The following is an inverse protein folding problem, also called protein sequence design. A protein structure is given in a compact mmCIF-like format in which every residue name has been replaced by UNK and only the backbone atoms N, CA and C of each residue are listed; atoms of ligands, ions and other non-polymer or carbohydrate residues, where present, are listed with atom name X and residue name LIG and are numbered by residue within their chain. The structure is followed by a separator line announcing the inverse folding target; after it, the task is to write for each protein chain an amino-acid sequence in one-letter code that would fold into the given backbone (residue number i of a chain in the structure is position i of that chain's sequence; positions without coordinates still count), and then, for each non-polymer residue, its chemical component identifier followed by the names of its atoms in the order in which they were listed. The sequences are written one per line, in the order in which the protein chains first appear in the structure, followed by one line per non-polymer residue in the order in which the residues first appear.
data_IF_318725047940
#
_entry.id   IF_318725047940
#
_cell.length_a   1.000
_cell.length_b   1.000
_cell.length_c   1.000
_cell.angle_alpha   90.00
_cell.angle_beta   90.00
_cell.angle_gamma   90.00
#
_symmetry.space_group_name_H-M   'P 1'
#
loop_
_entity.id
_entity.type
_entity.pdbx_description
1 polymer ?
#
# COMPACT_ATOMS: atom_id res chain seq x y z
N UNK A 1 -25.60 3.17 -33.68
CA UNK A 1 -24.37 4.00 -33.60
C UNK A 1 -24.08 2.59 -33.12
N UNK A 2 -22.58 2.82 -33.70
CA UNK A 2 -21.30 1.32 -33.53
C UNK A 2 -20.66 1.89 -31.93
N UNK A 3 -20.46 1.40 -30.66
CA UNK A 3 -19.70 1.51 -29.72
C UNK A 3 -18.44 0.93 -29.96
N UNK A 4 -17.71 1.90 -30.39
CA UNK A 4 -16.33 1.07 -30.31
C UNK A 4 -15.77 0.49 -29.29
N UNK A 5 -15.54 -0.82 -29.48
CA UNK A 5 -14.88 -1.60 -27.90
C UNK A 5 -13.22 -0.96 -28.09
N UNK A 6 -13.12 -0.25 -26.24
CA UNK A 6 -11.96 -0.19 -26.24
C UNK A 6 -10.77 -1.50 -26.66
N UNK A 7 -9.99 -1.04 -27.01
CA UNK A 7 -8.53 -1.94 -27.23
C UNK A 7 -8.04 -2.37 -26.01
N UNK A 8 -8.07 -3.40 -25.86
CA UNK A 8 -6.98 -4.22 -24.54
C UNK A 8 -6.02 -2.90 -24.55
N UNK A 9 -5.20 -2.42 -24.83
CA UNK A 9 -4.55 -1.79 -24.41
C UNK A 9 -4.88 -0.55 -23.83
N UNK A 10 -5.62 0.12 -24.32
CA UNK A 10 -6.34 0.89 -23.70
C UNK A 10 -7.88 0.75 -22.52
N UNK A 11 -7.69 -0.20 -22.32
CA UNK A 11 -8.02 -0.75 -20.87
C UNK A 11 -7.26 -0.84 -19.67
N UNK A 12 -6.16 -1.49 -20.19
CA UNK A 12 -4.55 -1.36 -19.24
C UNK A 12 -4.51 -0.08 -18.91
N UNK A 13 -4.30 1.14 -19.77
CA UNK A 13 -3.92 2.36 -20.17
C UNK A 13 -4.98 3.15 -18.64
N UNK A 14 -6.31 2.38 -19.01
CA UNK A 14 -7.29 3.29 -17.83
C UNK A 14 -7.21 2.26 -16.24
N UNK A 15 -6.55 1.42 -16.33
CA UNK A 15 -6.57 0.62 -15.44
C UNK A 15 -5.22 1.12 -14.57
N UNK A 16 -4.15 1.65 -15.26
CA UNK A 16 -3.00 2.00 -14.72
C UNK A 16 -2.92 3.70 -14.06
N UNK A 17 -4.05 4.37 -14.73
CA UNK A 17 -4.32 5.79 -14.44
C UNK A 17 -5.23 5.77 -13.51
N UNK A 18 -6.23 4.60 -13.12
CA UNK A 18 -6.93 4.48 -11.95
C UNK A 18 -6.27 3.86 -10.66
N UNK A 19 -5.36 3.14 -10.83
CA UNK A 19 -4.24 2.99 -9.64
C UNK A 19 -3.63 3.99 -9.08
N UNK A 20 -2.41 4.51 -10.24
CA UNK A 20 -2.23 5.92 -9.85
C UNK A 20 -2.70 6.76 -8.91
N UNK A 21 -4.10 7.18 -9.62
CA UNK A 21 -4.96 7.73 -8.74
C UNK A 21 -5.08 7.35 -7.42
N UNK A 22 -5.33 6.08 -6.88
CA UNK A 22 -5.77 5.46 -5.96
C UNK A 22 -4.60 5.40 -4.70
N UNK A 23 -2.93 5.39 -5.48
CA UNK A 23 -1.90 6.02 -4.88
C UNK A 23 -1.61 6.61 -4.32
N UNK A 24 -1.75 8.24 -4.95
CA UNK A 24 -1.84 9.39 -4.50
C UNK A 24 -3.36 9.90 -3.53
N UNK A 25 -4.20 9.08 -3.36
CA UNK A 25 -5.32 9.08 -2.36
C UNK A 25 -4.54 8.64 -1.26
N UNK A 26 -4.49 7.49 -1.31
CA UNK A 26 -3.64 6.68 -0.31
C UNK A 26 -2.40 7.05 0.45
N UNK A 27 -1.80 7.75 -0.07
CA UNK A 27 -0.39 8.81 0.13
C UNK A 27 -0.68 9.55 0.78
N UNK A 28 -2.16 10.82 0.41
CA UNK A 28 -2.28 12.05 1.00
C UNK A 28 -2.78 11.84 2.33
N UNK A 29 -3.69 10.30 2.34
CA UNK A 29 -4.19 9.57 3.82
C UNK A 29 -2.92 9.61 4.75
N UNK A 30 -1.58 9.06 4.42
CA UNK A 30 -0.70 8.70 4.99
C UNK A 30 0.09 9.77 5.92
N UNK A 31 0.09 10.84 4.81
CA UNK A 31 0.43 12.06 5.20
C UNK A 31 -0.10 12.74 6.35
N UNK A 32 -1.62 13.02 6.30
CA UNK A 32 -2.25 13.47 6.98
C UNK A 32 -2.06 12.49 8.62
N UNK A 33 -2.31 11.07 8.75
CA UNK A 33 -1.91 10.33 9.64
C UNK A 33 -0.85 10.26 10.51
N UNK A 34 0.06 10.44 9.82
CA UNK A 34 1.70 10.88 10.12
C UNK A 34 2.13 11.78 10.55
N UNK A 35 1.62 12.88 10.51
CA UNK A 35 1.10 14.54 10.55
C UNK A 35 0.67 14.59 11.82
N UNK A 36 -0.49 13.59 11.73
CA UNK A 36 -0.93 13.94 13.10
C UNK A 36 0.19 13.00 14.57
N UNK A 37 0.70 11.86 14.15
CA UNK A 37 1.21 11.45 14.82
C UNK A 37 2.30 12.45 15.41
N UNK A 38 2.78 13.11 15.00
CA UNK A 38 3.74 14.10 15.48
C UNK A 38 3.84 15.42 16.22
N UNK A 39 2.57 15.80 15.99
CA UNK A 39 1.71 16.64 16.62
C UNK A 39 1.41 16.10 18.54
N UNK A 40 0.78 14.70 18.09
CA UNK A 40 0.11 14.53 19.33
C UNK A 40 1.40 13.18 20.89
N UNK A 41 2.30 13.59 20.18
CA UNK A 41 2.97 12.32 20.92
C UNK A 41 2.72 11.21 20.69
N UNK A 42 2.15 10.84 19.84
CA UNK A 42 1.98 9.27 20.07
C UNK A 42 3.09 8.43 19.41
N UNK A 43 2.73 7.26 20.05
CA UNK A 43 3.78 6.03 19.18
C UNK A 43 4.03 6.24 17.54
N UNK A 44 5.77 6.33 17.50
CA UNK A 44 5.84 6.46 16.16
C UNK A 44 5.67 5.57 15.63
N UNK A 45 5.50 5.15 14.64
CA UNK A 45 5.28 4.03 13.33
C UNK A 45 7.15 3.97 13.17
N UNK A 46 7.67 4.81 12.63
CA UNK A 46 9.10 5.31 12.27
C UNK A 46 10.08 4.14 13.24
N UNK A 47 9.80 4.28 14.44
CA UNK A 47 10.38 3.46 15.10
C UNK A 47 10.49 2.03 14.80
N UNK A 48 9.25 1.47 15.18
CA UNK A 48 8.98 0.36 14.71
C UNK A 48 9.09 -0.43 13.02
N UNK A 49 9.13 0.38 12.29
CA UNK A 49 9.69 -0.37 10.71
C UNK A 49 11.40 -0.11 11.03
N UNK A 50 12.03 0.20 11.79
CA UNK A 50 13.41 0.23 11.55
C UNK A 50 13.57 -0.95 12.43
N UNK A 51 13.01 -1.26 13.13
CA UNK A 51 13.30 -2.57 13.74
C UNK A 51 12.56 -3.91 12.80
N UNK A 52 11.48 -3.28 13.08
CA UNK A 52 10.93 -4.59 11.69
C UNK A 52 11.88 -5.21 10.41
N UNK A 53 12.56 -3.81 10.09
CA UNK A 53 13.02 -4.33 8.64
C UNK A 53 14.75 -5.26 9.34
N UNK A 54 14.69 -4.88 10.18
CA UNK A 54 16.22 -4.99 11.05
C UNK A 54 15.98 -7.18 11.03
N UNK A 55 14.88 -7.61 11.52
CA UNK A 55 14.03 -8.48 11.38
C UNK A 55 14.06 -9.69 9.80
N UNK A 56 14.57 -8.79 9.02
CA UNK A 56 14.60 -9.48 7.46
C UNK A 56 12.88 -9.79 7.15
N UNK A 57 12.18 -9.68 7.91
CA UNK A 57 10.61 -10.34 7.20
C UNK A 57 9.95 -8.81 6.27
N UNK A 58 10.41 -8.43 5.37
CA UNK A 58 10.02 -6.90 4.95
C UNK A 58 8.96 -7.47 3.69
N UNK A 59 8.80 -8.77 3.44
CA UNK A 59 7.62 -9.17 2.81
C UNK A 59 6.23 -9.66 3.12
N UNK A 60 5.79 -9.62 4.61
CA UNK A 60 4.77 -9.96 5.13
C UNK A 60 3.52 -8.12 5.69
N UNK A 61 3.70 -7.74 5.29
CA UNK A 61 3.52 -6.21 5.30
C UNK A 61 3.71 -5.65 6.84
N UNK A 62 2.72 -4.47 6.59
CA UNK A 62 2.56 -3.44 8.22
C UNK A 62 2.46 -4.48 9.35
N UNK A 63 0.59 -4.62 8.92
CA UNK A 63 -0.07 -5.43 10.02
C UNK A 63 0.67 -6.78 10.56
N UNK A 64 1.34 -7.11 9.96
CA UNK A 64 2.20 -7.79 10.30
C UNK A 64 3.61 -7.82 11.44
N UNK A 65 3.99 -6.31 10.93
CA UNK A 65 5.35 -6.09 11.54
C UNK A 65 4.84 -5.51 12.87
N UNK A 66 3.01 -4.72 13.32
CA UNK A 66 2.97 -4.60 14.06
C UNK A 66 2.11 -5.74 14.86
N UNK A 67 1.97 -6.77 14.45
CA UNK A 67 1.44 -8.11 15.34
C UNK A 67 2.35 -8.65 16.20
N UNK A 68 3.47 -8.45 15.07
CA UNK A 68 5.13 -8.82 15.78
C UNK A 68 5.48 -8.46 17.11
N UNK A 69 5.78 -6.97 17.13
CA UNK A 69 6.31 -5.92 18.08
C UNK A 69 5.28 -5.78 19.01
N UNK A 70 4.13 -5.65 19.16
CA UNK A 70 2.61 -5.83 19.81
C UNK A 70 2.66 -6.82 20.21
N UNK A 71 2.91 -8.18 19.61
CA UNK A 71 2.42 -9.17 19.84
C UNK A 71 3.68 -10.38 21.11
N UNK A 72 4.56 -9.46 21.58
CA UNK A 72 5.05 -9.70 22.93
C UNK A 72 4.09 -8.92 24.15
N UNK A 73 2.60 -8.82 23.84
CA UNK A 73 1.65 -8.09 24.83
C UNK A 73 1.44 -9.79 25.17
N UNK A 74 1.40 -9.47 26.97
CA UNK A 74 0.42 -10.51 27.36
C UNK A 74 -0.91 -10.36 26.93
N UNK A 75 -2.00 -10.69 26.54
CA UNK A 75 -3.13 -10.54 26.63
C UNK A 75 -4.30 -10.78 27.77
N UNK A 76 -2.96 -10.95 29.34
CA UNK A 76 -3.64 -10.54 30.10
C UNK A 76 -3.01 -9.50 31.03
N UNK A 77 -2.38 -8.71 30.17
CA UNK A 77 -2.06 -7.19 30.84
C UNK A 77 -2.60 -6.43 30.23
N UNK A 78 -4.25 -6.47 31.00
CA UNK A 78 -5.20 -5.60 30.86
C UNK A 78 -4.97 -3.70 31.31
N UNK A 79 -3.59 -3.37 30.63
CA UNK A 79 -3.33 -2.07 30.72
C UNK A 79 -3.36 -1.34 29.56
N UNK A 80 -4.86 -1.20 29.54
CA UNK A 80 -5.18 -0.06 27.86
C UNK A 80 -4.32 1.06 27.05
N UNK A 81 -2.91 1.08 28.71
CA UNK A 81 -2.10 1.96 27.96
C UNK A 81 -1.43 2.15 26.86
N UNK A 82 -1.54 0.79 26.26
CA UNK A 82 -0.09 0.35 25.16
C UNK A 82 -1.12 -0.19 23.79
N UNK A 83 -2.24 0.13 23.53
CA UNK A 83 -3.41 -0.86 22.81
C UNK A 83 -2.91 0.52 21.60
N UNK A 84 -2.63 -0.34 20.46
CA UNK A 84 -2.72 0.42 19.51
C UNK A 84 -4.08 1.40 18.61
N UNK A 85 -3.99 3.06 18.32
CA UNK A 85 -5.02 3.92 18.48
C UNK A 85 -5.82 3.07 16.95
N UNK A 86 -7.16 3.77 16.99
CA UNK A 86 -7.48 3.28 15.76
C UNK A 86 -7.34 4.31 14.27
N UNK A 87 -6.35 5.67 14.99
CA UNK A 87 -5.45 6.21 13.70
C UNK A 87 -3.73 5.66 13.41
N UNK A 88 -3.55 4.64 14.54
CA UNK A 88 -2.53 4.16 13.82
C UNK A 88 -2.55 2.32 13.26
N UNK A 89 -3.42 2.18 13.58
CA UNK A 89 -4.29 0.50 12.62
C UNK A 89 -4.68 1.22 11.44
N UNK A 90 -5.64 2.33 11.34
CA UNK A 90 -5.78 3.15 9.54
C UNK A 90 -4.53 3.16 9.07
N UNK A 91 -3.32 3.59 9.57
CA UNK A 91 -2.27 3.69 9.32
C UNK A 91 -1.45 2.82 8.67
N UNK A 92 -2.03 1.60 9.59
CA UNK A 92 -1.23 0.45 8.96
C UNK A 92 -1.93 0.15 8.14
N UNK A 93 -3.15 -0.57 7.83
CA UNK A 93 -4.20 -0.40 6.42
C UNK A 93 -3.75 0.02 5.22
N UNK A 94 -3.19 1.47 5.63
CA UNK A 94 -3.09 2.17 4.41
C UNK A 94 -1.96 1.98 3.91
N UNK A 95 -0.96 1.92 4.68
CA UNK A 95 0.83 1.40 4.25
C UNK A 95 0.42 0.33 3.27
N UNK A 96 -0.15 -1.12 3.70
CA UNK A 96 -0.40 -2.38 3.11
C UNK A 96 -0.79 -2.12 1.96
N UNK A 97 -2.23 -1.33 1.95
CA UNK A 97 -2.55 -1.02 0.99
C UNK A 97 -2.15 -0.35 0.02
N UNK A 98 -1.11 0.54 0.42
CA UNK A 98 -0.07 1.31 -0.65
C UNK A 98 1.22 0.34 -1.51
N UNK A 99 1.41 -0.23 -0.44
CA UNK A 99 2.23 -1.91 -0.96
C UNK A 99 1.71 -2.56 -2.47
N UNK A 100 0.72 -2.91 -1.55
CA UNK A 100 0.00 -3.76 -3.04
C UNK A 100 -0.39 -2.83 -4.27
N UNK A 101 -0.87 -2.01 -3.97
CA UNK A 101 -1.08 -1.04 -5.33
C UNK A 101 0.25 -0.35 -6.27
N UNK A 102 1.52 -0.63 -4.82
CA UNK A 102 2.77 -0.71 -6.06
C UNK A 102 2.97 -2.17 -6.77
N UNK A 103 2.64 -2.78 -6.40
CA UNK A 103 3.22 -3.91 -7.02
C UNK A 103 2.23 -4.20 -8.36
N UNK A 104 0.86 -3.84 -7.66
CA UNK A 104 -0.22 -4.32 -8.88
C UNK A 104 0.13 -2.98 -10.26
N UNK A 105 0.58 -1.72 -9.96
CA UNK A 105 1.13 -0.95 -10.91
C UNK A 105 2.52 -1.25 -12.10
N UNK A 106 3.02 -2.21 -11.22
CA UNK A 106 4.85 -3.06 -11.58
C UNK A 106 3.24 -3.84 -12.95
N UNK A 107 2.71 -4.25 -12.81
CA UNK A 107 2.29 -5.49 -13.09
C UNK A 107 1.80 -4.83 -14.33
N UNK A 108 0.30 -4.17 -14.16
CA UNK A 108 -0.16 -3.10 -15.13
C UNK A 108 0.62 -2.96 -16.16
N UNK A 109 1.58 -2.05 -15.65
CA UNK A 109 3.03 -1.69 -16.67
C UNK A 109 3.53 -2.37 -17.60
N UNK A 110 3.80 -3.68 -17.56
CA UNK A 110 4.20 -5.09 -17.91
C UNK A 110 3.18 -5.60 -18.83
N UNK A 111 2.52 -5.40 -18.46
CA UNK A 111 1.18 -6.02 -19.15
C UNK A 111 0.87 -4.98 -20.59
N UNK A 112 0.94 -3.31 -20.32
CA UNK A 112 1.10 -2.40 -21.58
C UNK A 112 1.99 -2.70 -22.23
N UNK A 113 3.32 -2.75 -21.62
CA UNK A 113 4.66 -3.17 -22.48
C UNK A 113 4.27 -3.97 -23.62
N UNK A 114 3.80 -5.73 -23.24
CA UNK A 114 3.84 -6.70 -23.76
C UNK A 114 2.38 -6.51 -25.23
N UNK A 115 1.57 -6.00 -24.53
CA UNK A 115 0.89 -5.37 -25.46
C UNK A 115 0.90 -4.60 -26.25
N UNK A 116 1.88 -3.67 -26.31
CA UNK A 116 2.54 -2.78 -27.51
C UNK A 116 3.33 -3.40 -28.25
N UNK A 117 3.97 -4.57 -27.83
CA UNK A 117 4.71 -5.25 -28.39
C UNK A 117 3.99 -6.09 -29.67
N UNK A 118 2.96 -7.09 -29.27
CA UNK A 118 2.31 -7.66 -29.93
C UNK A 118 1.46 -6.67 -30.99
N UNK A 119 1.14 -5.29 -30.72
CA UNK A 119 0.26 -4.29 -32.06
C UNK A 119 1.10 -4.24 -33.21
N UNK A 120 2.23 -3.99 -32.35
CA UNK A 120 3.96 -3.66 -33.24
C UNK A 120 3.86 -4.98 -34.33
N UNK A 121 4.28 -6.23 -33.61
CA UNK A 121 4.25 -7.23 -35.05
C UNK A 121 3.17 -7.91 -35.51
N UNK A 122 2.14 -7.36 -35.01
CA UNK A 122 1.05 -7.39 -35.96
C UNK A 122 0.91 -6.74 -37.29
N UNK A 123 1.46 -5.62 -37.10
CA UNK A 123 1.33 -4.66 -38.20
C UNK A 123 2.77 -4.33 -39.33
N UNK A 124 3.54 -5.54 -38.60
CA UNK A 124 4.74 -5.46 -39.54
C UNK A 124 4.84 -7.04 -40.11
#
# INVERSE_FOLDING_TARGET
MYKAKLSQADLLVAEYAQNRAEISAVTKKIKALTDWQREDKGVHLDGLRDEYLEHGDRWRGWAYAMELVHGQYDPDDQDDEYGLSAEQRELVDLLDKKAKLRVAAGNIKRRIFIEGRRIQQARS
#
